data_IF_966535934963
#
_entry.id   IF_966535934963
#
_cell.length_a   1.000
_cell.length_b   1.000
_cell.length_c   1.000
_cell.angle_alpha   90.00
_cell.angle_beta   90.00
_cell.angle_gamma   90.00
#
_symmetry.space_group_name_H-M   'P 1'
#
loop_
_entity.id
_entity.type
_entity.pdbx_description
1 polymer ?
#
# COMPACT_ATOMS: atom_id res chain seq x y z
N UNK A 1 13.27 -1.47 0.10
CA UNK A 1 13.37 -2.10 -0.76
C UNK A 1 13.17 -3.41 -0.20
N UNK A 2 14.20 -4.00 0.67
CA UNK A 2 14.81 -5.19 1.21
C UNK A 2 13.72 -5.96 1.75
N UNK A 3 12.64 -5.00 1.93
CA UNK A 3 11.37 -6.36 2.96
C UNK A 3 10.58 -6.44 2.20
N UNK A 4 10.45 -5.83 0.76
CA UNK A 4 10.08 -6.46 -0.31
C UNK A 4 10.54 -7.30 -1.67
N UNK A 5 11.53 -7.14 -1.67
CA UNK A 5 12.55 -8.12 -1.94
C UNK A 5 12.78 -9.79 -1.11
N UNK A 6 12.31 -9.72 0.26
CA UNK A 6 12.71 -10.75 0.83
C UNK A 6 11.46 -11.20 1.36
N UNK A 7 10.42 -10.66 1.84
CA UNK A 7 8.79 -10.82 2.66
C UNK A 7 7.47 -10.86 0.91
N UNK A 8 8.34 -10.08 -0.04
CA UNK A 8 6.80 -10.24 -1.45
C UNK A 8 7.53 -10.25 -2.53
N UNK A 9 8.48 -11.55 -2.71
CA UNK A 9 9.01 -12.01 -3.37
C UNK A 9 8.19 -12.57 -4.95
N UNK A 10 7.41 -13.31 -4.06
CA UNK A 10 6.52 -13.80 -5.29
C UNK A 10 5.33 -12.66 -5.76
N UNK A 11 4.91 -11.69 -5.03
CA UNK A 11 4.59 -10.49 -5.69
C UNK A 11 5.44 -9.62 -6.78
N UNK A 12 6.27 -9.65 -6.71
CA UNK A 12 7.69 -9.15 -7.81
C UNK A 12 7.68 -9.60 -8.52
N UNK A 13 7.77 -11.34 -8.53
CA UNK A 13 7.94 -11.91 -9.68
C UNK A 13 6.56 -12.33 -10.33
N UNK A 14 5.49 -12.27 -10.39
CA UNK A 14 4.20 -12.13 -10.79
C UNK A 14 4.07 -10.49 -11.23
N UNK A 15 4.99 -9.43 -11.00
CA UNK A 15 5.22 -8.05 -11.92
C UNK A 15 5.70 -8.31 -12.84
N UNK A 16 6.83 -8.77 -12.70
CA UNK A 16 8.27 -8.86 -13.52
C UNK A 16 8.16 -10.32 -14.46
N UNK A 17 7.41 -11.07 -13.92
CA UNK A 17 7.52 -12.39 -14.79
C UNK A 17 8.62 -12.80 -15.90
N UNK A 18 8.78 -13.46 -16.63
CA UNK A 18 10.17 -13.85 -17.24
C UNK A 18 11.16 -12.57 -17.91
N UNK A 19 10.21 -11.59 -18.02
CA UNK A 19 10.71 -10.67 -18.96
C UNK A 19 11.28 -9.35 -18.58
N UNK A 20 10.92 -9.23 -17.37
CA UNK A 20 11.36 -7.78 -16.69
C UNK A 20 12.53 -8.24 -15.56
N UNK A 21 13.49 -7.36 -15.02
CA UNK A 21 14.38 -7.51 -13.12
C UNK A 21 14.46 -6.42 -12.95
N UNK A 22 13.64 -5.84 -11.74
CA UNK A 22 13.92 -5.53 -10.89
C UNK A 22 15.19 -5.21 -9.45
N UNK A 23 16.08 -4.10 -10.02
CA UNK A 23 17.47 -4.12 -9.21
C UNK A 23 17.20 -2.64 -8.33
N UNK A 24 17.47 -2.74 -7.04
CA UNK A 24 18.00 -1.86 -6.25
C UNK A 24 19.20 -1.27 -5.84
N UNK A 25 19.69 -0.20 -6.38
CA UNK A 25 20.92 0.26 -5.66
C UNK A 25 20.97 1.24 -5.21
N UNK A 26 21.73 1.05 -3.67
CA UNK A 26 21.75 2.53 -3.23
C UNK A 26 22.67 3.24 -3.57
N UNK A 27 22.34 4.58 -3.29
CA UNK A 27 23.10 5.92 -3.64
C UNK A 27 24.32 6.16 -3.33
N UNK A 28 25.45 6.12 -3.87
CA UNK A 28 26.51 6.52 -3.31
C UNK A 28 27.27 7.55 -2.44
N UNK A 29 25.57 7.80 -1.81
CA UNK A 29 26.28 9.16 -0.87
C UNK A 29 25.57 9.14 0.71
N UNK A 30 26.59 9.27 1.19
CA UNK A 30 26.78 9.01 2.90
C UNK A 30 25.51 10.31 3.54
N UNK A 31 24.67 10.15 3.10
CA UNK A 31 23.45 11.09 3.55
C UNK A 31 22.36 10.33 4.62
N UNK A 32 22.40 10.55 5.99
CA UNK A 32 21.14 10.18 6.84
C UNK A 32 19.95 9.72 6.17
N UNK A 33 19.26 10.68 4.54
CA UNK A 33 18.30 10.21 4.12
C UNK A 33 18.64 9.91 2.50
N UNK A 34 19.40 8.33 3.06
CA UNK A 34 20.18 7.76 1.05
C UNK A 34 19.02 7.43 0.51
N UNK A 35 18.41 7.68 -0.67
CA UNK A 35 17.63 7.29 -1.55
C UNK A 35 18.07 6.11 -2.70
N UNK A 36 17.26 5.00 -2.37
CA UNK A 36 17.87 3.65 -3.35
C UNK A 36 16.74 4.06 -4.62
N UNK A 37 17.91 4.29 -5.45
CA UNK A 37 17.77 3.63 -6.98
C UNK A 37 16.92 2.32 -7.37
N UNK A 38 16.05 2.59 -7.91
CA UNK A 38 15.16 1.23 -8.36
C UNK A 38 15.17 1.56 -9.94
N UNK A 39 15.72 0.25 -10.42
CA UNK A 39 16.12 -0.26 -12.38
C UNK A 39 15.18 -1.13 -12.22
N UNK A 40 14.12 -0.87 -13.46
CA UNK A 40 13.18 -1.33 -14.11
C UNK A 40 14.04 -2.14 -15.68
N UNK A 41 14.25 -3.26 -15.87
CA UNK A 41 14.76 -3.53 -17.29
C UNK A 41 14.33 -4.90 -17.72
N UNK A 42 14.09 -4.74 -19.16
CA UNK A 42 13.87 -5.99 -20.11
C UNK A 42 15.12 -7.06 -19.64
N UNK A 43 14.53 -8.24 -19.36
CA UNK A 43 15.71 -9.22 -19.29
C UNK A 43 16.58 -9.41 -20.55
N UNK A 44 17.78 -10.17 -20.96
CA UNK A 44 18.53 -10.27 -22.36
C UNK A 44 18.00 -11.10 -23.04
N UNK A 45 17.83 -10.93 -24.50
CA UNK A 45 17.12 -11.58 -25.57
C UNK A 45 15.35 -11.54 -25.12
N UNK A 46 14.72 -10.67 -24.29
CA UNK A 46 13.40 -10.29 -24.18
C UNK A 46 12.93 -9.42 -25.25
N UNK A 47 12.07 -9.43 -26.16
CA UNK A 47 11.49 -8.28 -26.98
C UNK A 47 10.34 -8.03 -25.93
N UNK A 48 10.40 -6.76 -25.77
CA UNK A 48 9.37 -5.93 -24.82
C UNK A 48 8.99 -5.04 -25.39
N UNK A 49 7.84 -4.22 -25.55
CA UNK A 49 6.89 -3.25 -25.96
C UNK A 49 7.54 -1.92 -25.11
N UNK A 50 7.93 -0.64 -25.20
CA UNK A 50 7.88 0.49 -23.73
C UNK A 50 6.28 0.18 -23.40
N UNK A 51 5.35 0.05 -23.34
CA UNK A 51 3.98 0.34 -22.67
C UNK A 51 4.15 -0.83 -22.06
N UNK A 52 4.80 -2.19 -22.15
CA UNK A 52 4.75 -3.46 -21.12
C UNK A 52 6.07 -2.81 -20.53
N UNK A 53 7.09 -2.07 -20.39
CA UNK A 53 7.51 -1.92 -19.41
C UNK A 53 7.51 -0.92 -18.57
N UNK A 54 6.37 -0.02 -19.61
CA UNK A 54 5.27 1.30 -18.21
C UNK A 54 4.60 0.10 -17.60
N UNK A 55 3.48 -0.64 -18.10
CA UNK A 55 2.94 -1.43 -16.89
C UNK A 55 3.66 -2.11 -16.16
N UNK A 56 5.15 -2.56 -16.09
CA UNK A 56 5.66 -3.50 -15.01
C UNK A 56 6.13 -2.46 -13.93
N UNK A 57 6.47 -1.10 -14.26
CA UNK A 57 6.73 -0.14 -13.44
C UNK A 57 5.63 0.65 -12.91
N UNK A 58 4.16 0.45 -13.08
CA UNK A 58 3.17 1.17 -12.38
C UNK A 58 2.71 -0.22 -11.67
N UNK A 59 2.59 -1.33 -12.12
CA UNK A 59 2.76 -2.38 -11.11
C UNK A 59 3.35 -2.59 -9.70
N UNK A 60 4.54 -2.48 -10.11
CA UNK A 60 5.85 -2.18 -9.17
C UNK A 60 5.65 -1.01 -8.21
N UNK A 61 5.49 0.45 -8.47
CA UNK A 61 5.12 1.37 -7.64
C UNK A 61 4.00 1.29 -6.82
N UNK A 62 2.79 0.36 -7.35
CA UNK A 62 1.38 0.00 -6.65
C UNK A 62 1.74 -0.57 -5.24
N UNK A 63 2.35 -1.63 -5.59
CA UNK A 63 2.86 -2.59 -4.65
C UNK A 63 3.78 -2.38 -3.80
N UNK A 64 4.94 -1.28 -4.23
CA UNK A 64 5.94 -0.53 -3.06
C UNK A 64 5.13 0.22 -2.11
N UNK A 65 4.28 1.37 -2.87
CA UNK A 65 3.57 1.93 -2.15
C UNK A 65 2.26 1.28 -0.94
N UNK A 66 1.48 0.45 -1.59
CA UNK A 66 0.92 -0.45 -1.09
C UNK A 66 1.65 -0.67 0.58
N UNK A 67 2.91 -1.29 -0.05
CA UNK A 67 2.94 -2.09 1.11
C UNK A 67 4.21 -1.48 2.23
N UNK A 68 4.51 -0.10 1.69
CA UNK A 68 4.99 0.75 2.46
C UNK A 68 4.44 2.24 3.43
N UNK A 69 3.53 2.01 2.92
CA UNK A 69 1.84 2.60 3.86
C UNK A 69 1.72 1.75 5.10
N UNK A 70 2.09 0.08 5.29
CA UNK A 70 1.39 -0.41 6.16
C UNK A 70 2.60 -0.89 6.79
N UNK A 71 3.86 -0.73 6.48
CA UNK A 71 5.63 -0.86 7.25
C UNK A 71 5.60 0.13 8.06
N UNK A 72 6.55 -0.40 8.93
CA UNK A 72 6.61 0.37 10.51
C UNK A 72 8.31 -0.66 11.00
N UNK A 73 8.36 0.37 11.20
CA UNK A 73 9.92 0.24 12.15
C UNK A 73 10.42 0.40 13.53
N UNK A 74 10.88 -1.04 13.84
CA UNK A 74 11.20 -0.59 15.09
C UNK A 74 12.10 -0.89 15.80
N UNK A 75 13.37 -0.44 16.91
CA UNK A 75 14.37 -1.05 17.13
C UNK A 75 14.29 -1.41 18.48
N UNK A 76 14.72 -2.69 18.48
CA UNK A 76 14.63 -3.99 19.58
C UNK A 76 16.24 -4.04 20.19
N UNK A 77 16.92 -3.78 21.66
CA UNK A 77 17.91 -4.56 22.10
C UNK A 77 17.50 -5.98 22.94
N UNK A 78 18.10 -7.07 22.07
CA UNK A 78 17.67 -8.47 22.06
C UNK A 78 19.04 -8.90 21.93
N UNK A 79 18.69 -9.96 22.95
CA UNK A 79 20.44 -11.26 22.56
C UNK A 79 20.06 -12.01 21.30
N UNK A 80 21.14 -12.59 20.89
CA UNK A 80 21.34 -13.17 19.67
C UNK A 80 19.83 -14.43 19.61
N UNK A 81 20.14 -15.26 21.15
CA UNK A 81 19.20 -16.13 21.23
C UNK A 81 17.92 -16.09 20.92
N UNK A 82 17.31 -14.51 22.01
CA UNK A 82 15.66 -13.88 21.47
C UNK A 82 15.88 -13.79 20.38
N UNK A 83 16.37 -13.23 19.49
CA UNK A 83 16.22 -13.09 17.70
C UNK A 83 16.33 -14.08 17.38
N UNK A 84 16.56 -15.36 16.98
CA UNK A 84 16.56 -16.55 16.44
C UNK A 84 14.98 -16.67 17.02
N UNK A 85 14.51 -16.75 18.34
CA UNK A 85 13.14 -17.36 18.75
C UNK A 85 12.40 -16.10 18.15
N UNK A 86 12.57 -15.23 18.22
CA UNK A 86 11.83 -14.17 17.94
C UNK A 86 11.52 -13.73 15.58
N UNK A 87 12.38 -14.56 15.08
CA UNK A 87 12.46 -14.69 13.92
C UNK A 87 11.68 -15.52 13.66
N UNK A 88 11.76 -17.01 14.21
CA UNK A 88 10.85 -18.25 14.10
C UNK A 88 9.35 -17.59 14.83
N UNK A 89 9.00 -16.74 15.86
CA UNK A 89 8.06 -16.40 16.40
C UNK A 89 7.23 -15.20 14.95
N UNK A 90 7.71 -14.59 14.48
CA UNK A 90 7.30 -13.81 13.49
C UNK A 90 8.32 -13.57 11.85
N UNK A 91 7.50 -14.42 11.53
CA UNK A 91 8.20 -14.70 9.96
C UNK A 91 7.53 -13.85 9.04
N UNK A 92 6.95 -13.28 9.25
CA UNK A 92 6.46 -12.11 8.74
C UNK A 92 7.00 -10.59 8.81
N UNK A 93 8.01 -10.55 9.73
CA UNK A 93 9.11 -9.11 10.36
C UNK A 93 10.18 -9.57 9.70
N UNK A 94 10.89 -8.82 9.26
CA UNK A 94 12.06 -8.40 8.95
C UNK A 94 13.64 -7.84 9.90
N UNK A 95 14.11 -9.04 10.49
CA UNK A 95 14.90 -8.27 11.15
C UNK A 95 16.48 -8.01 11.09
N UNK A 96 17.10 -7.00 11.07
CA UNK A 96 18.41 -6.21 10.73
C UNK A 96 18.71 -6.03 11.72
N UNK A 97 19.99 -6.51 11.74
CA UNK A 97 20.97 -6.35 12.52
C UNK A 97 21.44 -4.50 12.28
N UNK A 98 21.78 -3.89 13.19
CA UNK A 98 21.93 -2.19 13.31
C UNK A 98 23.63 -2.20 14.08
N UNK A 99 23.66 -2.22 15.14
CA UNK A 99 24.81 -2.35 15.72
C UNK A 99 24.72 -3.14 17.50
N UNK A 100 25.79 -2.77 17.91
CA UNK A 100 25.70 -4.15 19.39
C UNK A 100 24.84 -4.53 19.96
N UNK A 101 24.03 -5.67 19.87
CA UNK A 101 22.74 -6.21 20.43
C UNK A 101 21.30 -5.11 20.33
N UNK A 102 21.81 -4.45 18.91
CA UNK A 102 20.72 -3.32 18.28
C UNK A 102 20.18 -3.86 17.03
N UNK A 103 19.38 -4.25 16.83
CA UNK A 103 18.18 -4.73 15.69
C UNK A 103 17.23 -4.00 15.19
N UNK A 104 17.27 -3.67 14.31
CA UNK A 104 15.81 -2.95 13.42
C UNK A 104 14.95 -4.18 12.50
N UNK A 105 13.57 -4.08 13.35
CA UNK A 105 12.77 -4.71 12.74
C UNK A 105 12.02 -3.90 12.11
N UNK A 106 11.57 -4.57 10.92
CA UNK A 106 10.82 -3.99 9.60
C UNK A 106 9.74 -4.74 9.22
N UNK A 107 8.34 -4.56 9.90
CA UNK A 107 7.12 -5.51 8.77
C UNK A 107 5.99 -4.86 9.33
N UNK A 108 4.61 -5.79 8.86
CA UNK A 108 3.11 -4.71 8.89
C UNK A 108 3.25 -4.27 10.11
N UNK A 109 2.39 -2.91 10.54
CA UNK A 109 2.17 -2.51 11.64
C UNK A 109 1.42 -3.77 12.91
N UNK A 110 0.85 -4.71 12.36
CA UNK A 110 -0.18 -5.39 13.34
C UNK A 110 0.64 -6.67 14.29
N UNK A 111 2.13 -6.80 13.66
CA UNK A 111 2.90 -7.48 13.90
C UNK A 111 4.37 -6.82 14.59
N UNK A 112 4.06 -5.52 14.29
CA UNK A 112 5.21 -4.87 15.00
C UNK A 112 4.79 -4.52 15.96
N UNK A 113 3.02 -4.06 16.41
CA UNK A 113 2.77 -3.81 17.71
C UNK A 113 2.84 -4.58 18.51
N UNK A 114 2.17 -6.39 18.12
CA UNK A 114 2.46 -6.98 18.73
C UNK A 114 3.67 -7.62 19.65
N UNK A 115 4.84 -7.50 18.36
CA UNK A 115 6.34 -7.98 18.75
C UNK A 115 6.33 -6.70 20.28
N UNK A 116 6.46 -5.34 20.06
CA UNK A 116 6.23 -4.30 20.92
C UNK A 116 5.60 -4.77 22.63
N UNK A 117 4.22 -5.16 22.38
CA UNK A 117 3.48 -5.78 23.61
C UNK A 117 4.13 -6.64 24.63
N UNK A 118 4.79 -8.07 23.67
CA UNK A 118 5.09 -8.84 23.96
C UNK A 118 6.25 -8.42 24.72
N UNK A 119 7.08 -7.52 24.01
CA UNK A 119 8.51 -7.20 24.97
C UNK A 119 8.50 -6.32 26.45
N UNK A 120 7.13 -5.61 26.60
CA UNK A 120 6.82 -4.88 27.32
C UNK A 120 6.10 -5.77 28.42
N UNK A 121 5.69 -6.89 28.13
CA UNK A 121 4.88 -7.59 29.06
C UNK A 121 5.86 -8.55 29.60
N UNK A 122 7.03 -8.66 29.22
CA UNK A 122 8.77 -9.85 29.87
C UNK A 122 7.55 -10.96 29.63
N UNK A 123 6.57 -11.56 28.94
CA UNK A 123 6.20 -12.79 28.44
C UNK A 123 7.14 -13.75 27.70
N UNK A 124 7.95 -14.20 28.21
CA UNK A 124 8.95 -15.43 27.25
C UNK A 124 7.83 -15.98 26.77
N UNK A 125 7.84 -15.91 25.02
CA UNK A 125 6.99 -16.95 23.85
C UNK A 125 7.31 -18.19 24.78
N UNK A 126 6.66 -19.17 25.80
CA UNK A 126 6.42 -20.49 26.09
C UNK A 126 6.30 -20.99 24.56
N UNK A 127 7.41 -22.38 24.49
CA UNK A 127 6.99 -22.77 23.50
C UNK A 127 5.91 -24.18 24.37
N UNK A 128 5.03 -23.81 23.91
CA UNK A 128 3.92 -25.16 24.44
C UNK A 128 4.16 -26.12 23.70
N UNK A 129 4.77 -27.02 24.84
CA UNK A 129 5.14 -28.67 24.59
C UNK A 129 3.72 -29.17 25.33
N UNK A 130 2.53 -29.21 24.32
CA UNK A 130 1.83 -30.34 24.77
C UNK A 130 1.51 -31.09 23.48
N UNK A 131 2.18 -32.05 23.94
CA UNK A 131 1.91 -33.44 23.17
C UNK A 131 1.14 -33.08 22.05
N UNK A 132 1.43 -33.50 20.44
CA UNK A 132 0.37 -34.30 19.72
C UNK A 132 -0.75 -35.01 20.00
N UNK A 133 -1.87 -34.43 19.86
CA UNK A 133 -3.52 -35.17 19.71
C UNK A 133 -3.11 -34.70 18.12
N UNK A 134 -3.09 -35.29 16.87
CA UNK A 134 -3.52 -35.15 15.81
C UNK A 134 -5.00 -34.64 15.53
N UNK A 135 -5.68 -34.18 15.95
CA UNK A 135 -7.08 -33.81 15.25
C UNK A 135 -6.83 -32.91 14.09
N UNK A 136 -8.29 -32.62 13.34
CA UNK A 136 -7.81 -32.07 12.14
C UNK A 136 -7.85 -30.61 12.12
N UNK A 137 -6.20 -29.79 12.27
CA UNK A 137 -5.58 -28.40 11.83
C UNK A 137 -5.73 -27.41 12.49
N UNK A 138 -5.40 -27.78 13.77
CA UNK A 138 -4.91 -26.46 14.59
C UNK A 138 -4.54 -25.50 14.05
N UNK A 139 -5.51 -24.76 13.05
CA UNK A 139 -5.14 -22.95 12.70
C UNK A 139 -4.46 -22.43 13.63
N UNK A 140 -3.49 -21.70 13.14
CA UNK A 140 -2.38 -20.66 14.47
C UNK A 140 -2.84 -19.63 13.78
N UNK A 141 -3.29 -18.70 14.83
CA UNK A 141 -3.95 -17.09 14.25
C UNK A 141 -2.12 -16.39 13.94
N UNK A 142 -2.53 -16.05 12.91
CA UNK A 142 -1.27 -14.92 12.68
C UNK A 142 -1.20 -13.71 12.97
N UNK A 143 -2.40 -12.96 14.24
CA UNK A 143 -1.69 -11.96 14.84
C UNK A 143 -1.07 -12.33 15.95
N UNK A 144 -1.81 -13.92 16.56
CA UNK A 144 -1.34 -13.79 17.92
C UNK A 144 -0.55 -14.54 17.62
N UNK A 145 0.05 -15.35 16.79
CA UNK A 145 0.98 -16.89 16.39
C UNK A 145 0.55 -17.84 17.47
N UNK A 146 -0.51 -17.84 18.47
CA UNK A 146 -1.19 -19.16 18.90
C UNK A 146 -2.83 -19.71 18.59
N UNK A 147 -2.48 -20.98 18.63
CA UNK A 147 -3.77 -21.82 18.38
C UNK A 147 -4.82 -20.73 18.78
N UNK A 148 -5.82 -21.09 17.05
CA UNK A 148 -7.14 -20.30 17.55
C UNK A 148 -7.65 -21.22 18.30
N UNK A 149 -8.50 -20.96 19.12
CA UNK A 149 -9.44 -21.84 20.18
C UNK A 149 -10.62 -22.33 19.38
N UNK A 150 -11.05 -23.20 19.23
CA UNK A 150 -12.40 -23.43 18.37
C UNK A 150 -13.29 -22.50 18.48
N UNK A 151 -13.77 -22.08 19.57
CA UNK A 151 -14.95 -21.17 20.27
C UNK A 151 -14.62 -19.78 20.27
N UNK A 152 -13.42 -19.18 19.78
CA UNK A 152 -12.52 -18.17 19.46
C UNK A 152 -12.31 -17.72 18.39
N UNK A 153 -12.75 -18.64 16.73
CA UNK A 153 -12.39 -18.39 15.67
C UNK A 153 -13.04 -17.76 15.21
N UNK A 154 -13.13 -16.57 14.31
CA UNK A 154 -13.34 -16.10 13.27
C UNK A 154 -12.81 -15.99 11.70
N UNK A 155 -13.55 -16.51 10.90
CA UNK A 155 -13.02 -16.56 9.73
C UNK A 155 -13.69 -15.48 8.64
N UNK A 156 -13.02 -14.60 7.99
CA UNK A 156 -13.23 -13.33 7.20
C UNK A 156 -13.62 -13.85 5.77
N UNK A 157 -14.56 -13.81 4.88
CA UNK A 157 -15.05 -13.61 3.69
C UNK A 157 -13.52 -13.94 3.05
N UNK A 158 -12.56 -13.09 3.04
CA UNK A 158 -11.46 -13.65 2.02
C UNK A 158 -10.55 -15.32 3.14
N UNK A 159 -11.38 -15.84 3.71
CA UNK A 159 -10.96 -17.15 4.11
C UNK A 159 -9.72 -17.36 4.78
N UNK A 160 -9.10 -16.17 5.66
CA UNK A 160 -7.96 -16.36 6.88
C UNK A 160 -8.66 -16.11 7.93
N UNK A 161 -8.31 -16.89 8.92
CA UNK A 161 -8.94 -17.11 9.87
C UNK A 161 -8.12 -16.13 11.53
N UNK A 162 -8.35 -15.82 12.49
CA UNK A 162 -7.85 -15.05 13.25
C UNK A 162 -8.34 -15.63 14.62
N UNK A 163 -8.19 -15.19 15.80
CA UNK A 163 -8.55 -15.09 17.50
C UNK A 163 -9.54 -14.16 17.17
N UNK A 164 -11.07 -13.89 17.77
CA UNK A 164 -11.99 -13.05 17.45
C UNK A 164 -11.69 -11.62 17.77
N UNK A 165 -11.01 -11.87 19.28
CA UNK A 165 -10.31 -10.21 19.85
C UNK A 165 -8.88 -9.80 19.19
N UNK A 166 -8.48 -10.79 18.23
CA UNK A 166 -7.25 -10.38 17.78
C UNK A 166 -7.70 -9.17 16.79
N UNK A 167 -9.03 -10.30 16.14
CA UNK A 167 -9.58 -9.37 14.85
C UNK A 167 -9.91 -8.25 15.10
N UNK A 168 -11.18 -7.93 16.02
CA UNK A 168 -11.82 -6.97 16.69
C UNK A 168 -10.69 -5.83 16.97
N UNK A 169 -9.49 -6.30 17.53
CA UNK A 169 -8.15 -5.23 17.81
C UNK A 169 -7.90 -4.50 16.63
N UNK A 170 -7.58 -5.88 15.71
CA UNK A 170 -7.05 -5.21 14.49
C UNK A 170 -8.15 -3.85 13.69
N UNK A 171 -9.24 -4.38 13.51
CA UNK A 171 -10.83 -4.00 13.01
C UNK A 171 -10.65 -2.39 13.74
N UNK A 172 -10.57 -2.64 15.06
CA UNK A 172 -10.92 -0.92 15.43
C UNK A 172 -9.39 -0.28 15.03
N UNK A 173 -8.63 -0.60 14.89
CA UNK A 173 -7.48 0.48 13.75
C UNK A 173 -7.77 0.80 12.58
N UNK A 174 -7.86 -0.90 12.15
CA UNK A 174 -8.38 -0.60 10.07
C UNK A 174 -8.48 -1.80 10.01
N UNK A 175 -9.56 -1.89 9.31
CA UNK A 175 -10.83 -2.95 8.86
C UNK A 175 -10.31 -3.94 7.46
N UNK A 176 -9.56 -4.38 7.69
CA UNK A 176 -8.76 -4.51 6.77
C UNK A 176 -7.90 -6.15 7.01
N UNK A 177 -8.24 -7.26 6.10
CA UNK A 177 -7.62 -8.46 6.66
C UNK A 177 -5.88 -7.97 6.78
N UNK A 178 -5.60 -8.75 7.94
CA UNK A 178 -3.87 -8.38 8.54
C UNK A 178 -3.03 -9.31 7.82
N UNK A 179 -3.76 -10.19 7.14
CA UNK A 179 -3.10 -11.38 6.14
C UNK A 179 -3.15 -10.91 4.39
N UNK A 180 -4.11 -10.27 4.32
CA UNK A 180 -4.41 -10.35 2.21
C UNK A 180 -4.85 -9.28 2.37
N UNK A 181 -4.66 -7.81 3.46
CA UNK A 181 -5.32 -6.49 2.83
C UNK A 181 -6.98 -6.38 2.12
N UNK A 182 -7.03 -7.42 2.67
CA UNK A 182 -8.87 -6.96 1.81
C UNK A 182 -9.80 -6.15 2.90
N UNK A 183 -10.40 -5.38 2.54
CA UNK A 183 -11.17 -4.02 3.35
C UNK A 183 -12.11 -5.01 3.39
N UNK A 184 -13.08 -4.54 4.84
CA UNK A 184 -14.44 -4.93 5.50
C UNK A 184 -14.43 -3.46 6.18
N UNK A 185 -15.74 -3.21 5.83
CA UNK A 185 -16.86 -2.07 6.53
C UNK A 185 -15.95 -0.68 5.68
N UNK A 186 -16.41 0.59 5.79
CA UNK A 186 -15.67 1.62 5.18
C UNK A 186 -14.06 2.04 5.34
N UNK A 187 -13.46 2.28 4.57
CA UNK A 187 -11.95 2.55 5.02
C UNK A 187 -12.56 4.19 4.69
N UNK A 188 -11.97 5.22 5.52
CA UNK A 188 -11.67 6.81 5.78
C UNK A 188 -9.94 6.96 5.96
N UNK A 189 -9.85 7.58 4.84
CA UNK A 189 -8.75 8.10 4.43
C UNK A 189 -8.12 9.52 4.98
N UNK A 190 -6.88 9.83 4.86
CA UNK A 190 -6.70 10.97 5.55
C UNK A 190 -6.64 12.00 4.74
N UNK A 191 -7.10 12.45 3.86
CA UNK A 191 -7.37 13.78 2.80
C UNK A 191 -7.93 14.82 3.66
N UNK A 192 -6.93 15.88 3.61
CA UNK A 192 -7.63 16.90 4.38
C UNK A 192 -9.31 17.42 3.76
N UNK A 193 -9.93 18.08 5.32
CA UNK A 193 -11.19 18.70 5.08
C UNK A 193 -10.51 19.73 4.37
N UNK A 194 -12.53 20.59 3.78
CA UNK A 194 -12.30 21.93 2.89
C UNK A 194 -12.55 21.54 1.49
N UNK A 195 -11.82 20.02 1.37
CA UNK A 195 -11.80 19.80 -0.25
C UNK A 195 -13.12 19.79 -0.95
N UNK A 196 -12.76 20.08 -3.03
CA UNK A 196 -14.07 19.95 -3.58
C UNK A 196 -13.59 19.22 -4.70
N UNK A 197 -13.77 17.89 -4.94
CA UNK A 197 -14.00 17.52 -6.58
C UNK A 197 -15.41 18.14 -6.93
N UNK A 198 -15.07 18.50 -8.45
CA UNK A 198 -16.16 18.75 -9.54
C UNK A 198 -15.69 18.37 -10.97
N UNK A 199 -16.74 18.01 -12.07
CA UNK A 199 -16.41 17.51 -13.18
C UNK A 199 -17.42 18.08 -14.13
N UNK A 200 -16.84 18.20 -15.45
CA UNK A 200 -17.57 18.60 -16.47
C UNK A 200 -17.34 17.83 -17.78
N UNK A 201 -18.08 17.80 -18.57
CA UNK A 201 -17.97 16.19 -19.53
C UNK A 201 -18.06 17.59 -20.90
N UNK A 202 -17.30 17.68 -22.30
CA UNK A 202 -16.50 17.92 -23.37
C UNK A 202 -17.18 16.91 -24.19
N UNK A 203 -18.22 17.17 -25.34
CA UNK A 203 -18.71 15.87 -26.03
C UNK A 203 -17.40 15.99 -27.34
N UNK A 204 -17.17 17.31 -27.54
CA UNK A 204 -16.43 17.44 -28.97
C UNK A 204 -14.66 17.01 -28.51
N UNK A 205 -14.68 17.04 -27.26
CA UNK A 205 -12.92 16.24 -27.40
C UNK A 205 -12.96 15.00 -26.85
N UNK A 206 -12.27 13.92 -27.96
CA UNK A 206 -11.56 12.38 -27.31
C UNK A 206 -10.51 12.26 -26.85
N UNK A 207 -10.41 11.18 -25.61
CA UNK A 207 -8.87 10.92 -25.46
C UNK A 207 -8.70 9.71 -26.48
N UNK A 208 -7.43 10.29 -26.62
CA UNK A 208 -6.65 8.52 -27.47
C UNK A 208 -6.77 7.87 -26.86
N UNK A 209 -7.15 6.51 -27.94
CA UNK A 209 -8.10 5.22 -27.61
C UNK A 209 -9.25 5.12 -27.23
N UNK A 210 -10.16 6.42 -27.17
CA UNK A 210 -11.54 6.82 -27.05
C UNK A 210 -12.30 7.45 -28.12
N UNK A 211 -11.89 7.39 -28.82
CA UNK A 211 -12.66 8.38 -30.04
C UNK A 211 -13.75 8.47 -30.12
N UNK A 212 -14.68 7.65 -29.69
CA UNK A 212 -16.24 7.32 -30.02
C UNK A 212 -16.55 8.09 -28.55
N UNK A 213 -16.10 8.93 -27.68
CA UNK A 213 -16.44 8.82 -26.78
C UNK A 213 -16.12 10.64 -26.65
N UNK A 214 -16.58 11.57 -25.46
CA UNK A 214 -16.22 12.57 -25.56
C UNK A 214 -15.40 12.68 -24.00
N UNK A 215 -15.00 13.70 -23.06
CA UNK A 215 -13.78 13.48 -22.42
C UNK A 215 -14.68 14.23 -20.69
N UNK A 216 -14.19 13.36 -19.98
CA UNK A 216 -14.69 13.98 -18.90
C UNK A 216 -13.20 14.80 -17.82
N UNK A 217 -13.54 15.70 -17.49
CA UNK A 217 -12.26 16.46 -16.82
C UNK A 217 -12.94 16.67 -15.07
N UNK A 218 -12.22 16.28 -14.71
CA UNK A 218 -12.70 16.47 -13.21
C UNK A 218 -11.44 16.98 -12.53
N UNK A 219 -12.08 18.13 -11.75
CA UNK A 219 -11.37 19.27 -11.06
C UNK A 219 -11.35 19.04 -9.50
N UNK A 220 -9.83 18.66 -8.90
CA UNK A 220 -9.76 18.49 -7.70
C UNK A 220 -9.32 19.94 -7.06
N UNK A 221 -9.99 20.61 -5.75
CA UNK A 221 -9.05 21.37 -5.04
C UNK A 221 -9.42 21.39 -3.29
N UNK A 222 -8.11 21.49 -3.40
CA UNK A 222 -7.65 20.93 -1.66
C UNK A 222 -7.20 22.62 -1.00
N UNK A 223 -7.37 23.36 -0.02
CA UNK A 223 -7.11 24.29 0.36
C UNK A 223 -6.01 24.03 0.93
N UNK A 224 -5.20 25.10 1.27
CA UNK A 224 -3.42 24.69 2.18
C UNK A 224 -4.44 25.17 3.60
N UNK A 225 -3.78 24.44 4.87
CA UNK A 225 -4.23 24.02 6.07
C UNK A 225 -3.37 23.77 7.08
N UNK A 226 -3.59 22.97 8.44
CA UNK A 226 -2.81 22.70 9.47
C UNK A 226 -2.87 21.54 9.40
N UNK A 227 -2.07 20.66 9.44
CA UNK A 227 -2.43 19.09 9.44
C UNK A 227 -2.46 18.83 11.13
N UNK A 228 -3.62 18.54 11.06
CA UNK A 228 -4.51 17.59 12.27
C UNK A 228 -3.91 16.15 12.79
N UNK A 229 -4.02 15.84 14.09
CA UNK A 229 -3.78 15.04 14.58
C UNK A 229 -3.31 13.31 14.05
N UNK A 230 -4.13 13.42 12.77
CA UNK A 230 -4.15 12.01 11.58
C UNK A 230 -3.17 12.34 10.30
N UNK A 231 -2.41 13.28 10.39
CA UNK A 231 -1.21 13.77 9.70
C UNK A 231 0.52 13.15 10.36
N UNK A 232 1.36 13.03 9.51
CA UNK A 232 2.39 13.18 10.02
C UNK A 232 3.35 13.97 10.51
N UNK A 233 2.54 15.39 10.23
CA UNK A 233 3.31 16.05 11.85
C UNK A 233 2.28 17.10 12.18
N UNK A 234 1.71 16.97 12.96
CA UNK A 234 0.75 17.58 13.57
C UNK A 234 1.23 19.02 13.63
N UNK A 235 -0.19 20.15 13.54
CA UNK A 235 0.29 21.41 14.37
C UNK A 235 1.04 22.27 12.58
N UNK A 236 1.82 21.54 11.89
CA UNK A 236 2.79 21.94 10.62
C UNK A 236 1.49 22.54 9.76
N UNK A 237 1.97 23.24 8.94
CA UNK A 237 1.08 23.82 7.33
C UNK A 237 1.49 22.61 6.79
N UNK A 238 0.45 22.51 5.69
CA UNK A 238 0.59 22.12 4.80
C UNK A 238 -0.05 22.98 3.04
N UNK A 239 0.81 22.92 2.22
CA UNK A 239 0.17 23.31 0.70
C UNK A 239 -0.70 23.01 -0.12
N UNK A 240 -2.07 24.63 -0.22
CA UNK A 240 -3.17 23.49 -1.39
C UNK A 240 -2.61 23.04 -2.45
N UNK A 241 -3.84 22.60 -2.56
CA UNK A 241 -3.51 22.06 -4.46
C UNK A 241 -4.70 21.78 -5.28
N UNK A 242 -4.50 22.34 -6.54
CA UNK A 242 -5.31 21.92 -7.96
C UNK A 242 -5.49 21.23 -8.78
N UNK A 243 -5.60 20.25 -9.19
CA UNK A 243 -5.28 19.16 -10.17
C UNK A 243 -6.51 18.88 -10.85
N UNK A 244 -6.02 18.66 -11.87
CA UNK A 244 -7.17 18.37 -13.17
C UNK A 244 -6.50 16.80 -13.52
N UNK A 245 -7.76 15.88 -13.41
CA UNK A 245 -7.74 14.63 -14.37
C UNK A 245 -8.55 14.44 -15.45
N UNK A 246 -8.76 12.85 -16.24
CA UNK A 246 -9.07 13.19 -17.55
C UNK A 246 -10.17 11.79 -17.58
N UNK A 247 -11.16 11.35 -17.80
CA UNK A 247 -11.53 9.84 -17.99
C UNK A 247 -12.54 10.48 -19.14
N UNK A 248 -12.75 9.10 -19.91
CA UNK A 248 -13.31 9.16 -21.28
C UNK A 248 -14.90 9.02 -20.95
N UNK A 249 -15.68 9.70 -21.91
CA UNK A 249 -17.25 9.68 -21.47
C UNK A 249 -17.52 8.49 -21.73
N UNK A 250 -17.51 7.37 -21.62
CA UNK A 250 -17.93 6.04 -22.06
C UNK A 250 -18.63 5.65 -20.79
N UNK A 251 -19.13 4.32 -20.51
CA UNK A 251 -19.98 4.14 -20.03
C UNK A 251 -19.11 3.38 -18.61
N UNK A 252 -17.96 3.16 -19.13
CA UNK A 252 -16.71 2.64 -17.96
C UNK A 252 -16.33 3.62 -17.65
N UNK A 253 -16.36 4.55 -18.00
CA UNK A 253 -15.67 6.30 -17.42
C UNK A 253 -16.46 6.95 -16.41
N UNK A 254 -17.76 6.71 -16.56
CA UNK A 254 -18.56 7.07 -15.61
C UNK A 254 -18.84 6.15 -14.58
N UNK A 255 -18.68 5.15 -14.73
CA UNK A 255 -18.48 4.33 -13.38
C UNK A 255 -17.44 4.58 -12.68
N UNK A 256 -16.10 4.50 -13.01
CA UNK A 256 -15.02 5.14 -12.24
C UNK A 256 -15.17 6.65 -11.69
N UNK A 257 -15.71 8.11 -12.64
CA UNK A 257 -15.76 9.28 -11.89
C UNK A 257 -16.96 8.41 -10.60
N UNK A 258 -18.10 7.64 -10.73
CA UNK A 258 -18.59 8.17 -9.78
C UNK A 258 -18.08 6.84 -8.30
N UNK A 259 -17.34 5.93 -8.56
CA UNK A 259 -16.41 5.44 -7.82
C UNK A 259 -15.38 6.47 -7.31
N UNK A 260 -14.73 7.18 -8.13
CA UNK A 260 -13.77 8.49 -7.71
C UNK A 260 -14.44 9.50 -6.46
N UNK A 261 -15.66 9.65 -6.86
CA UNK A 261 -16.81 10.55 -6.13
C UNK A 261 -16.62 10.08 -4.38
N UNK A 262 -17.26 8.94 -4.24
CA UNK A 262 -17.20 7.71 -3.02
C UNK A 262 -15.53 8.16 -2.67
N UNK A 263 -14.78 7.65 -3.32
CA UNK A 263 -13.40 7.78 -2.34
C UNK A 263 -13.39 9.09 -2.16
N UNK A 264 -13.28 10.18 -2.78
CA UNK A 264 -13.29 11.42 -2.30
C UNK A 264 -14.00 11.70 -0.81
N UNK A 265 -15.25 11.40 -1.25
CA UNK A 265 -16.18 11.79 0.13
C UNK A 265 -15.25 10.88 1.13
N UNK A 266 -15.08 9.70 0.97
CA UNK A 266 -14.15 9.07 2.04
C UNK A 266 -12.87 9.36 2.59
N UNK A 267 -12.41 10.65 1.36
CA UNK A 267 -10.96 11.20 1.58
C UNK A 267 -10.26 10.22 1.57
N UNK A 268 -10.31 9.51 0.62
CA UNK A 268 -9.14 8.74 -0.03
C UNK A 268 -8.19 9.06 -1.27
N UNK A 269 -8.63 9.86 -2.12
CA UNK A 269 -7.91 10.50 -2.85
C UNK A 269 -6.58 10.86 -2.58
N UNK A 270 -6.48 11.64 -1.79
CA UNK A 270 -5.24 12.86 -1.44
C UNK A 270 -5.03 12.05 -0.02
N UNK A 271 -3.83 12.27 0.23
CA UNK A 271 -3.07 12.40 1.99
C UNK A 271 -1.95 13.56 2.05
N UNK A 272 -1.78 13.98 3.28
CA UNK A 272 -0.42 14.30 3.54
C UNK A 272 0.69 13.72 3.35
N UNK A 273 1.65 13.96 3.12
CA UNK A 273 3.01 12.83 3.29
C UNK A 273 4.36 13.80 2.33
N UNK A 274 5.23 12.94 1.79
CA UNK A 274 6.13 13.30 1.13
C UNK A 274 6.13 13.08 -0.03
N UNK A 275 6.18 14.07 -1.05
CA UNK A 275 5.87 14.19 -2.52
C UNK A 275 7.14 13.34 -3.12
N UNK A 276 6.54 12.65 -3.74
CA UNK A 276 7.60 11.59 -4.79
C UNK A 276 8.19 11.82 -5.70
N UNK A 277 7.70 12.99 -6.32
CA UNK A 277 8.11 13.60 -7.62
C UNK A 277 9.20 15.26 -6.64
N UNK A 278 8.99 15.58 -5.91
CA UNK A 278 9.55 16.85 -5.65
C UNK A 278 10.60 16.68 -4.39
N UNK A 279 10.22 15.27 -3.55
CA UNK A 279 10.61 15.21 -2.16
C UNK A 279 10.40 15.97 -1.33
N UNK A 280 9.77 17.17 -1.52
CA UNK A 280 9.18 17.70 0.10
C UNK A 280 8.30 17.07 0.68
N UNK A 281 8.44 17.63 1.78
CA UNK A 281 7.65 16.68 2.96
C UNK A 281 6.51 17.74 3.23
N UNK A 282 5.49 17.71 4.20
CA UNK A 282 4.43 18.42 4.38
C UNK A 282 3.32 18.81 2.87
N UNK A 283 3.22 17.92 2.40
CA UNK A 283 3.22 17.57 0.78
C UNK A 283 1.35 17.41 0.37
N UNK A 284 0.44 17.84 -0.20
CA UNK A 284 -0.80 16.82 -0.53
C UNK A 284 0.00 15.91 -1.32
N UNK A 285 -0.54 14.68 -1.62
CA UNK A 285 0.00 13.91 -2.71
C UNK A 285 -1.58 12.69 -2.51
N UNK A 286 -0.89 12.26 -4.18
CA UNK A 286 -2.23 11.59 -4.11
C UNK A 286 -1.78 10.32 -3.73
N UNK A 287 -2.96 9.42 -2.69
CA UNK A 287 -2.59 8.56 -1.61
C UNK A 287 -3.62 7.08 -2.89
N UNK A 288 -2.53 6.39 -3.11
CA UNK A 288 -2.22 5.25 -4.21
C UNK A 288 -3.90 4.68 -5.21
N UNK A 289 -4.58 5.75 -5.35
CA UNK A 289 -5.22 6.02 -6.73
C UNK A 289 -5.17 6.90 -7.50
N UNK A 290 -4.62 6.52 -8.50
CA UNK A 290 -3.96 6.36 -9.87
C UNK A 290 -5.04 7.60 -10.91
N UNK A 291 -4.52 8.78 -11.36
CA UNK A 291 -5.10 9.80 -12.13
C UNK A 291 -4.79 9.62 -13.17
N UNK A 292 -5.13 10.09 -14.20
CA UNK A 292 -4.63 10.83 -15.71
C UNK A 292 -4.68 11.99 -16.26
N UNK A 293 -3.67 12.55 -15.22
CA UNK A 293 -3.42 14.28 -15.73
C UNK A 293 -2.80 15.07 -16.99
N UNK A 294 -2.63 13.85 -17.92
CA UNK A 294 -1.99 14.46 -19.23
C UNK A 294 -3.22 13.55 -20.13
N UNK A 295 -3.81 14.44 -21.32
CA UNK A 295 -4.19 13.75 -22.60
C UNK A 295 -3.90 13.03 -23.24
N UNK A 296 -2.30 12.51 -23.03
CA UNK A 296 -1.22 12.48 -24.18
C UNK A 296 -0.44 11.98 -23.56
N UNK A 297 0.93 11.38 -24.14
CA UNK A 297 1.47 10.65 -23.71
C UNK A 297 1.84 9.79 -23.28
N UNK A 298 0.84 9.08 -23.10
CA UNK A 298 0.62 7.65 -22.27
C UNK A 298 0.83 7.24 -20.83
N UNK A 299 0.93 6.28 -20.61
CA UNK A 299 1.15 6.22 -18.98
C UNK A 299 2.55 6.56 -18.22
N UNK A 300 3.63 7.11 -19.31
CA UNK A 300 4.60 7.98 -19.03
C UNK A 300 4.44 9.13 -18.67
N UNK A 301 3.55 9.87 -18.92
CA UNK A 301 3.33 11.05 -18.86
C UNK A 301 1.64 11.41 -17.99
N UNK A 302 1.13 9.93 -17.14
CA UNK A 302 0.37 10.09 -16.92
C UNK A 302 -0.91 10.31 -17.57
N UNK A 303 -0.95 10.11 -18.80
CA UNK A 303 -2.10 10.59 -20.03
C UNK A 303 -2.38 8.82 -21.08
N UNK A 304 -2.57 9.59 -22.32
CA UNK A 304 -3.69 8.65 -22.86
C UNK A 304 -2.85 8.58 -24.29
N UNK A 305 -2.96 7.52 -25.03
CA UNK A 305 -3.62 6.45 -24.74
C UNK A 305 -3.15 5.35 -23.42
N UNK A 306 -3.95 4.76 -23.14
CA UNK A 306 -3.47 3.74 -22.01
C UNK A 306 -4.48 2.68 -21.75
N UNK A 307 -4.64 1.92 -22.13
CA UNK A 307 -5.58 0.98 -22.52
C UNK A 307 -6.11 -0.37 -21.27
N UNK A 308 -5.23 0.19 -20.16
CA UNK A 308 -5.29 -0.86 -19.07
C UNK A 308 -5.51 0.13 -17.97
N UNK A 309 -5.94 1.67 -18.11
CA UNK A 309 -6.10 2.23 -16.75
C UNK A 309 -7.35 2.03 -16.18
N UNK A 310 -8.24 2.20 -17.14
CA UNK A 310 -9.81 2.17 -16.39
C UNK A 310 -10.47 0.63 -15.23
N UNK A 311 -9.67 -0.19 -15.74
CA UNK A 311 -9.09 -1.72 -14.82
C UNK A 311 -8.35 -1.61 -14.14
N UNK A 312 -7.09 -0.65 -14.13
CA UNK A 312 -6.26 -0.80 -13.37
C UNK A 312 -6.70 0.22 -12.22
N UNK A 313 -7.30 1.16 -12.42
CA UNK A 313 -8.03 2.19 -11.52
C UNK A 313 -9.63 1.29 -10.31
N UNK A 314 -9.87 0.73 -11.76
CA UNK A 314 -10.96 0.12 -10.38
C UNK A 314 -10.66 -0.81 -9.57
N UNK A 315 -9.24 -1.44 -10.05
CA UNK A 315 -8.58 -2.19 -8.81
C UNK A 315 -8.26 -1.76 -7.38
N UNK A 316 -7.48 -0.82 -8.06
CA UNK A 316 -6.97 0.47 -7.16
C UNK A 316 -8.07 0.97 -5.69
N UNK A 317 -9.26 1.47 -6.73
CA UNK A 317 -10.68 1.69 -5.86
C UNK A 317 -10.61 0.26 -5.04
N UNK A 318 -10.89 -0.74 -5.95
CA UNK A 318 -11.20 -2.19 -4.80
C UNK A 318 -10.86 -2.24 -3.94
N UNK A 319 -9.19 -1.74 -3.90
CA UNK A 319 -8.22 -2.40 -2.73
C UNK A 319 -8.55 -1.25 -1.94
N UNK A 320 -9.16 -0.47 -1.76
CA UNK A 320 -9.54 0.68 -0.78
C UNK A 320 -10.86 0.31 -0.81
N UNK A 321 -11.69 -0.27 -1.24
CA UNK A 321 -12.81 -1.12 -0.46
C UNK A 321 -14.07 -0.22 -0.82
N UNK A 322 -13.78 0.53 -2.48
CA UNK A 322 -14.93 1.30 -3.14
C UNK A 322 -14.88 0.65 -3.93
N UNK A 323 -16.33 0.20 -4.87
CA UNK A 323 -16.98 -1.07 -5.64
C UNK A 323 -17.95 -0.76 -5.90
#
# INVERSE_FOLDING_TARGET
MDYIQQRRAGELDRITGDRFIIEAQPQQRSHPHSTVQVTIRPRPFSTTSPAHADHVRQRFITLYQRTAADLQLATLCVSERELQELQRTFPQLLFKPSHKHEVTVIGPFVYVARLQEILSTHETPEPSRRAAREGPEDESCPICMETIKRGEKETLPCKHCFCRDCLQRAFHYKPVCPTCGRVYGTLTGTQPEGGRMTHTTISSSSLPGYDKYGTIIIQYRIPAGIQTAEHPNCGQPYDGVTRTAYLPDSSEGRRILTLLKRAFDQRLIFTVGRSTTSGRNNALTWNDIHHKTSTCGGPTRYGYPDPDYLSRVADELRAKGIE
#
